data_IF_810588270133
#
_entry.id   IF_810588270133
#
_cell.length_a   1.000
_cell.length_b   1.000
_cell.length_c   1.000
_cell.angle_alpha   90.00
_cell.angle_beta   90.00
_cell.angle_gamma   90.00
#
_symmetry.space_group_name_H-M   'P 1'
#
loop_
_entity.id
_entity.type
_entity.pdbx_description
1 polymer ?
#
# COMPACT_ATOMS: atom_id res chain seq x y z
N UNK A 1 4.70 17.83 -4.43
CA UNK A 1 2.74 17.26 -3.83
C UNK A 1 2.51 15.66 -4.32
N UNK A 2 3.20 14.74 -3.28
CA UNK A 2 2.80 13.20 -3.43
C UNK A 2 1.31 12.80 -3.92
N UNK A 3 1.53 11.92 -5.36
CA UNK A 3 -0.22 11.79 -5.35
C UNK A 3 -0.44 10.84 -4.55
N UNK A 4 -0.37 9.86 -4.00
CA UNK A 4 -0.71 8.90 -3.04
C UNK A 4 -1.80 10.01 -1.95
N UNK A 5 -1.37 11.14 -1.52
CA UNK A 5 -1.87 12.00 -0.69
C UNK A 5 -3.20 12.60 -1.26
N UNK A 6 -3.41 12.90 -2.65
CA UNK A 6 -3.91 13.23 -3.47
C UNK A 6 -5.90 12.22 -3.42
N UNK A 7 -5.31 11.14 -2.93
CA UNK A 7 -6.75 10.54 -2.55
C UNK A 7 -7.41 10.81 -1.15
N UNK A 8 -7.27 11.80 -0.94
CA UNK A 8 -8.01 11.77 0.36
C UNK A 8 -9.64 11.88 -0.10
N UNK A 9 -9.94 10.40 0.00
CA UNK A 9 -11.53 10.13 0.67
C UNK A 9 -11.45 9.32 1.58
N UNK A 10 -13.20 9.07 2.12
CA UNK A 10 -13.28 8.41 3.43
C UNK A 10 -12.75 6.69 3.06
N UNK A 11 -12.22 6.74 2.35
CA UNK A 11 -12.22 5.40 2.14
C UNK A 11 -10.72 4.66 1.91
N UNK A 12 -10.62 3.57 2.17
CA UNK A 12 -9.83 2.44 2.64
C UNK A 12 -9.21 2.07 1.75
N UNK A 13 -7.90 1.81 1.09
CA UNK A 13 -7.73 1.49 0.19
C UNK A 13 -6.25 0.46 0.07
N UNK A 14 -6.52 -1.29 -0.06
CA UNK A 14 -5.86 -1.98 -0.45
C UNK A 14 -4.47 -0.93 -1.42
N UNK A 15 -3.10 -1.27 -1.25
CA UNK A 15 -1.84 -0.88 -1.92
C UNK A 15 -1.00 -1.72 -2.08
N UNK A 16 -0.48 -1.86 -3.27
CA UNK A 16 0.34 -3.35 -3.77
C UNK A 16 1.21 -3.34 -2.53
N UNK A 17 1.29 -3.02 -1.80
CA UNK A 17 2.33 -3.67 -0.73
C UNK A 17 2.06 -4.61 0.26
N UNK A 18 2.94 -5.43 0.36
CA UNK A 18 2.76 -6.98 1.26
C UNK A 18 4.11 -7.28 1.94
N UNK A 19 3.35 -8.33 3.02
CA UNK A 19 4.53 -8.72 4.13
C UNK A 19 5.19 -9.85 3.25
N UNK A 20 6.38 -10.54 3.15
CA UNK A 20 6.61 -11.64 2.33
C UNK A 20 7.79 -12.21 3.71
N UNK A 21 7.56 -12.84 4.22
CA UNK A 21 8.46 -13.14 5.52
C UNK A 21 8.73 -12.08 6.24
N UNK A 22 9.65 -11.42 6.69
CA UNK A 22 10.30 -10.04 7.49
C UNK A 22 9.87 -9.08 6.91
N UNK A 23 10.10 -9.42 5.86
CA UNK A 23 9.99 -7.73 4.58
C UNK A 23 8.83 -7.66 4.15
N UNK A 24 8.60 -6.43 3.72
CA UNK A 24 7.50 -5.74 3.17
C UNK A 24 8.20 -5.52 1.43
N UNK A 25 7.41 -5.88 0.69
CA UNK A 25 7.42 -5.76 -0.85
C UNK A 25 5.99 -5.45 -1.75
N UNK A 26 6.67 -4.75 -2.99
CA UNK A 26 5.52 -4.56 -3.44
C UNK A 26 5.10 -5.76 -4.46
N UNK A 27 4.34 -5.25 -5.61
CA UNK A 27 3.79 -5.85 -6.18
C UNK A 27 4.74 -6.38 -7.65
N UNK A 28 5.44 -5.50 -7.64
CA UNK A 28 6.59 -6.12 -8.75
C UNK A 28 8.32 -6.73 -8.21
N UNK A 29 7.79 -7.16 -6.54
CA UNK A 29 8.57 -7.88 -6.11
C UNK A 29 9.62 -7.03 -5.37
N UNK A 30 9.66 -5.89 -5.53
CA UNK A 30 11.08 -4.75 -5.27
C UNK A 30 10.63 -4.72 -3.48
N UNK A 31 11.73 -4.44 -2.84
CA UNK A 31 11.59 -4.44 -1.31
C UNK A 31 11.22 -2.63 -1.21
N UNK A 32 10.25 -2.80 0.33
CA UNK A 32 9.72 -0.83 0.26
C UNK A 32 11.01 -0.77 1.29
N UNK A 33 11.66 0.28 1.43
CA UNK A 33 12.08 1.16 1.39
C UNK A 33 12.32 1.60 3.15
N UNK A 34 10.95 1.26 3.64
CA UNK A 34 10.27 1.67 5.12
C UNK A 34 10.73 3.22 5.58
N UNK A 35 10.27 3.89 4.23
CA UNK A 35 10.76 5.91 4.38
C UNK A 35 9.37 6.23 5.25
N UNK A 36 8.35 5.49 5.46
CA UNK A 36 7.45 6.13 6.16
C UNK A 36 6.86 4.54 7.39
N UNK A 37 6.54 4.37 7.98
CA UNK A 37 6.01 3.12 9.23
C UNK A 37 4.89 2.67 8.61
N UNK A 38 4.39 1.07 8.49
CA UNK A 38 3.78 0.93 8.60
C UNK A 38 2.80 0.00 10.02
N UNK A 39 2.00 0.58 10.15
CA UNK A 39 0.99 0.16 11.48
C UNK A 39 0.55 -0.87 11.32
N UNK A 40 0.67 -1.72 12.28
CA UNK A 40 0.75 -3.33 12.67
C UNK A 40 1.54 -4.41 11.78
N UNK A 41 1.40 -5.83 12.12
CA UNK A 41 2.30 -6.73 11.54
C UNK A 41 1.19 -7.86 10.71
N UNK A 42 0.37 -7.44 10.09
CA UNK A 42 -0.67 -8.37 9.46
C UNK A 42 0.34 -8.38 7.39
N UNK A 43 -0.23 -9.30 6.86
CA UNK A 43 0.04 -9.67 5.63
C UNK A 43 0.36 -8.50 4.44
N UNK A 44 -1.21 -7.96 4.31
CA UNK A 44 -1.68 -6.69 3.19
C UNK A 44 -1.49 -5.16 3.96
N UNK A 45 -1.24 -4.51 2.98
CA UNK A 45 -1.41 -3.10 3.68
C UNK A 45 -2.13 -2.50 2.24
N UNK A 46 -3.08 -1.57 3.82
CA UNK A 46 -3.94 -0.72 3.12
C UNK A 46 -3.41 0.93 3.20
N UNK A 47 -3.91 2.14 2.93
CA UNK A 47 -4.06 3.26 3.03
C UNK A 47 -5.59 3.92 4.04
N UNK A 48 -5.50 4.28 5.32
CA UNK A 48 -6.24 4.59 5.83
C UNK A 48 -5.65 5.99 6.65
N UNK A 49 -6.37 6.78 6.52
CA UNK A 49 -6.32 8.28 7.53
C UNK A 49 -5.13 8.89 6.89
N UNK A 50 -4.92 8.46 5.89
CA UNK A 50 -2.72 9.16 5.31
C UNK A 50 -1.67 8.35 5.86
N UNK A 51 -2.35 7.07 6.69
CA UNK A 51 -1.44 6.34 6.75
C UNK A 51 -1.16 4.66 6.34
N UNK A 52 -0.34 3.88 6.48
CA UNK A 52 -0.16 2.90 5.76
C UNK A 52 -0.05 1.85 7.13
N UNK A 53 -1.56 1.08 7.17
CA UNK A 53 -1.70 0.01 8.04
C UNK A 53 -2.09 -1.72 7.81
N UNK A 54 -1.54 -2.86 8.32
CA UNK A 54 -1.77 -3.71 8.11
C UNK A 54 -2.93 -4.11 8.10
N UNK A 55 -3.48 -5.17 7.87
CA UNK A 55 -5.10 -6.03 7.66
C UNK A 55 -4.79 -7.30 7.12
N UNK A 56 -5.53 -8.13 7.63
CA UNK A 56 -5.76 -10.00 6.74
C UNK A 56 -6.31 -9.46 5.36
N UNK A 57 -5.69 -10.07 4.73
CA UNK A 57 -6.09 -9.76 2.85
C UNK A 57 -7.22 -10.17 2.47
N UNK A 58 -8.10 -11.06 3.33
CA UNK A 58 -9.17 -11.53 3.43
C UNK A 58 -10.62 -10.13 3.47
N UNK A 59 -9.77 -9.47 3.98
CA UNK A 59 -10.64 -8.22 4.12
C UNK A 59 -11.12 -7.16 2.82
N UNK A 60 -12.50 -7.35 2.60
CA UNK A 60 -12.48 -6.51 1.24
C UNK A 60 -12.67 -4.85 1.41
N UNK A 61 -11.65 -4.58 0.44
CA UNK A 61 -11.54 -3.22 0.61
C UNK A 61 -10.85 -3.23 -0.93
N UNK A 62 -11.25 -1.58 -1.51
CA UNK A 62 -11.33 -1.29 -2.90
C UNK A 62 -9.63 -1.12 -2.67
N UNK A 63 -9.18 -1.44 -4.30
CA UNK A 63 -7.91 -1.49 -4.71
C UNK A 63 -7.02 0.01 -5.17
N UNK A 64 -6.18 0.41 -4.83
CA UNK A 64 -5.62 1.37 -5.74
C UNK A 64 -4.04 0.68 -6.90
N UNK A 65 -4.37 0.53 -8.09
CA UNK A 65 -3.24 0.62 -8.77
C UNK A 65 -3.05 1.46 -9.27
N UNK A 66 -1.39 1.18 -9.64
CA UNK A 66 -0.60 2.57 -10.20
C UNK A 66 0.37 1.93 -11.61
N UNK A 67 1.16 2.43 -12.40
CA UNK A 67 1.43 1.55 -13.73
C UNK A 67 2.18 2.71 -14.03
N UNK A 68 3.55 2.48 -14.74
CA UNK A 68 4.67 3.72 -14.97
C UNK A 68 3.48 3.88 -16.52
N UNK A 69 3.51 5.32 -16.90
CA UNK A 69 2.90 5.95 -18.42
C UNK A 69 4.34 5.36 -19.33
N UNK A 70 3.86 4.52 -20.29
CA UNK A 70 4.87 4.23 -21.26
C UNK A 70 5.28 5.19 -21.94
N UNK A 71 6.59 5.30 -22.41
CA UNK A 71 7.81 6.44 -23.01
C UNK A 71 6.85 6.48 -24.12
N UNK A 72 6.60 8.28 -24.33
CA UNK A 72 5.84 8.46 -25.74
C UNK A 72 6.86 8.45 -26.84
#
# INVERSE_FOLDING_TARGET
QDLLFCLRGKVDFWVGLRRRGQRLQWGDGSNFSSWVPVLGDSECVYLADNKFRSQSCSNQEPNLCSKAQAPL
#
